data_IF_052118396701
#
_entry.id   IF_052118396701
#
_cell.length_a   1.000
_cell.length_b   1.000
_cell.length_c   1.000
_cell.angle_alpha   90.00
_cell.angle_beta   90.00
_cell.angle_gamma   90.00
#
_symmetry.space_group_name_H-M   'P 1'
#
loop_
_entity.id
_entity.type
_entity.pdbx_description
1 polymer ?
#
# COMPACT_ATOMS: atom_id res chain seq x y z
N UNK A 1 -39.71 -0.82 41.34
CA UNK A 1 -39.45 -0.18 40.11
C UNK A 1 -38.38 -0.74 39.85
N UNK A 2 -38.51 -1.07 38.52
CA UNK A 2 -37.12 -1.67 37.09
C UNK A 2 -36.66 -1.00 37.14
N UNK A 3 -35.45 -1.14 37.27
CA UNK A 3 -34.42 -0.42 36.87
C UNK A 3 -33.77 -1.17 34.86
N UNK A 4 -34.42 -0.03 34.30
CA UNK A 4 -34.22 -0.66 32.91
C UNK A 4 -32.58 -0.38 32.47
N UNK A 5 -31.55 -1.24 32.57
CA UNK A 5 -30.47 -1.00 32.20
C UNK A 5 -30.27 -0.80 30.89
N UNK A 6 -30.08 0.32 30.36
CA UNK A 6 -29.76 0.97 28.96
C UNK A 6 -28.24 0.21 28.67
N UNK A 7 -28.16 -0.40 28.40
CA UNK A 7 -26.77 -1.33 27.51
C UNK A 7 -26.96 -0.15 26.59
N UNK A 8 -26.31 1.09 26.68
CA UNK A 8 -26.05 1.65 25.03
C UNK A 8 -24.78 0.50 24.57
N UNK A 9 -25.31 -0.29 23.38
CA UNK A 9 -23.81 -0.39 22.43
C UNK A 9 -23.48 0.72 21.57
N UNK A 10 -22.42 0.84 22.33
CA UNK A 10 -21.56 1.56 21.81
C UNK A 10 -20.53 0.93 20.33
N UNK A 11 -21.50 0.47 19.38
CA UNK A 11 -21.43 -0.07 17.87
C UNK A 11 -19.42 0.61 17.88
N UNK A 12 -18.53 0.01 18.28
CA UNK A 12 -17.59 0.64 18.07
C UNK A 12 -17.15 0.11 16.22
N UNK A 13 -17.45 1.71 15.06
CA UNK A 13 -17.85 2.00 14.19
C UNK A 13 -16.15 1.34 13.52
N UNK A 14 -16.04 0.63 13.19
CA UNK A 14 -14.71 -0.05 12.17
C UNK A 14 -14.58 0.63 10.78
N UNK A 15 -13.18 1.02 10.23
CA UNK A 15 -12.84 1.64 9.39
C UNK A 15 -12.62 0.48 8.37
N UNK A 16 -12.82 0.86 7.09
CA UNK A 16 -12.32 0.53 5.89
C UNK A 16 -11.40 0.95 4.92
N UNK A 17 -10.10 0.18 4.98
CA UNK A 17 -9.05 0.14 4.62
C UNK A 17 -8.34 -0.36 3.63
N UNK A 18 -7.82 -0.10 2.47
CA UNK A 18 -7.29 -0.44 1.36
C UNK A 18 -5.61 -0.31 1.95
N UNK A 19 -4.73 -1.18 1.91
CA UNK A 19 -3.73 -0.76 1.97
C UNK A 19 -2.75 -1.49 0.51
N UNK A 20 -2.17 0.11 -0.77
CA UNK A 20 -1.94 -0.32 -1.29
C UNK A 20 -0.50 -0.45 -1.24
N UNK A 21 -0.02 -1.48 -1.81
CA UNK A 21 1.47 -1.66 -1.57
C UNK A 21 2.30 -1.79 -3.35
N UNK A 22 3.63 -1.10 -3.07
CA UNK A 22 4.59 -1.38 -4.47
C UNK A 22 5.07 -2.45 -4.52
N UNK A 23 5.34 -3.25 -5.45
CA UNK A 23 5.94 -4.24 -5.64
C UNK A 23 6.98 -4.27 -6.82
N UNK A 24 7.45 -3.42 -7.28
CA UNK A 24 7.86 -2.74 -8.50
C UNK A 24 9.54 -3.25 -8.25
N UNK A 25 10.12 -3.52 -9.47
CA UNK A 25 11.68 -4.10 -8.59
C UNK A 25 12.59 -2.97 -7.85
N UNK A 26 12.23 -1.90 -8.00
CA UNK A 26 12.90 -0.46 -7.28
C UNK A 26 12.75 -1.11 -5.44
N UNK A 27 11.31 -1.63 -5.11
CA UNK A 27 11.57 -2.17 -3.76
C UNK A 27 12.43 -3.26 -3.74
N UNK A 28 13.13 -3.68 -4.53
CA UNK A 28 14.39 -4.91 -3.95
C UNK A 28 15.28 -4.13 -3.24
N UNK A 29 15.69 -2.41 -3.28
CA UNK A 29 16.88 -2.28 -2.99
C UNK A 29 16.86 -2.14 -1.58
N UNK A 30 18.23 -2.54 -0.75
CA UNK A 30 18.17 -2.65 0.11
C UNK A 30 18.87 -1.44 1.39
N UNK A 31 18.36 -0.01 1.10
CA UNK A 31 18.68 0.72 1.62
C UNK A 31 17.93 0.77 3.13
N UNK A 32 16.91 0.10 3.10
CA UNK A 32 15.90 -0.36 4.31
C UNK A 32 16.50 -2.01 4.69
N UNK A 33 16.51 -2.76 4.93
CA UNK A 33 16.77 -4.02 5.61
C UNK A 33 15.61 -4.69 5.72
N UNK A 34 15.42 -6.25 5.56
CA UNK A 34 16.32 -6.32 4.71
C UNK A 34 16.86 -6.14 3.08
N UNK A 35 15.54 -5.43 2.80
CA UNK A 35 15.42 -4.45 1.42
C UNK A 35 13.46 -3.98 1.79
N UNK A 36 13.26 -2.73 0.78
CA UNK A 36 11.93 -1.92 1.05
C UNK A 36 10.92 -2.76 1.01
N UNK A 37 10.69 -3.46 0.32
CA UNK A 37 9.40 -4.86 0.29
C UNK A 37 9.18 -5.08 1.50
N UNK A 38 10.21 -5.84 2.55
CA UNK A 38 10.17 -6.84 3.47
C UNK A 38 9.99 -5.48 4.72
N UNK A 39 10.65 -4.17 4.64
CA UNK A 39 10.38 -3.32 5.85
C UNK A 39 9.15 -2.63 5.57
N UNK A 40 8.12 -2.26 4.31
CA UNK A 40 6.97 -1.97 4.18
C UNK A 40 6.15 -3.02 4.72
N UNK A 41 6.73 -4.49 4.82
CA UNK A 41 5.67 -5.56 4.98
C UNK A 41 5.71 -5.40 6.78
N UNK A 42 6.55 -5.20 7.01
CA UNK A 42 6.57 -5.12 8.60
C UNK A 42 6.00 -4.13 9.48
N UNK A 43 6.11 -2.94 8.34
CA UNK A 43 5.17 -1.56 8.89
C UNK A 43 3.56 -2.40 8.75
N UNK A 44 3.36 -2.38 7.68
CA UNK A 44 2.02 -2.66 7.33
C UNK A 44 0.72 -4.15 8.64
N UNK A 45 1.91 -4.85 8.96
CA UNK A 45 1.71 -5.87 9.95
C UNK A 45 1.60 -5.20 11.29
N UNK A 46 2.27 -4.68 11.43
CA UNK A 46 2.33 -3.57 12.81
C UNK A 46 0.78 -2.75 12.33
N UNK A 47 0.70 -2.60 11.69
CA UNK A 47 -0.54 -1.22 11.20
C UNK A 47 -1.64 -2.34 11.62
N UNK A 48 -1.57 -3.66 10.64
CA UNK A 48 -2.75 -4.68 10.65
C UNK A 48 -3.03 -5.24 12.02
N UNK A 49 -2.21 -5.06 12.85
CA UNK A 49 -1.97 -5.85 14.09
C UNK A 49 -3.16 -4.67 15.70
N UNK A 50 -2.62 -3.51 15.22
CA UNK A 50 -3.19 -2.16 15.79
C UNK A 50 -4.40 -2.02 15.15
N UNK A 51 -5.37 -2.56 14.97
CA UNK A 51 -6.47 -2.49 14.29
C UNK A 51 -7.37 -4.07 13.62
N UNK A 52 -7.77 -4.25 15.05
CA UNK A 52 -8.33 -5.63 14.97
C UNK A 52 -9.92 -5.64 14.32
N UNK A 53 -10.64 -3.94 14.74
CA UNK A 53 -11.78 -3.95 15.04
C UNK A 53 -12.19 -3.94 12.88
N UNK A 54 -11.38 -3.01 12.73
CA UNK A 54 -11.02 -2.50 10.83
C UNK A 54 -11.35 -3.83 10.06
N UNK A 55 -11.89 -3.42 8.79
CA UNK A 55 -12.01 -4.15 7.62
C UNK A 55 -11.06 -3.59 6.66
N UNK A 56 -10.11 -4.16 6.48
CA UNK A 56 -8.77 -4.22 5.54
C UNK A 56 -8.65 -4.92 4.43
N UNK A 57 -8.20 -4.38 3.49
CA UNK A 57 -8.06 -5.45 2.55
C UNK A 57 -6.64 -4.81 1.65
N UNK A 58 -5.85 -5.34 0.50
CA UNK A 58 -4.47 -5.51 0.17
C UNK A 58 -4.93 -5.42 -1.70
N UNK A 59 -4.03 -4.28 -2.00
CA UNK A 59 -4.18 -4.24 -3.74
C UNK A 59 -2.47 -4.04 -3.82
N UNK A 60 -1.81 -4.73 -4.81
CA UNK A 60 -0.14 -4.97 -5.23
C UNK A 60 -0.20 -3.92 -6.62
N UNK A 61 0.74 -3.41 -6.54
CA UNK A 61 0.99 -2.52 -7.99
C UNK A 61 1.99 -2.77 -8.06
N UNK A 62 2.60 -2.81 -9.62
CA UNK A 62 4.00 -2.07 -10.15
C UNK A 62 4.01 -1.74 -11.22
N UNK A 63 3.86 -1.93 -12.21
CA UNK A 63 3.57 -1.54 -13.64
C UNK A 63 1.90 -1.56 -14.10
N UNK A 64 1.47 -2.32 -13.45
CA UNK A 64 -0.41 -2.64 -13.00
C UNK A 64 -1.01 -3.12 -12.13
N UNK A 65 -1.77 -3.23 -11.83
CA UNK A 65 -2.61 -3.53 -10.47
C UNK A 65 -3.74 -4.41 -10.40
N UNK A 66 -3.55 -5.41 -8.98
CA UNK A 66 -4.37 -5.48 -8.55
C UNK A 66 -4.83 -6.00 -7.51
N UNK A 67 -6.16 -6.59 -7.09
CA UNK A 67 -6.64 -6.76 -5.68
C UNK A 67 -6.02 -8.02 -5.25
N UNK A 68 -5.45 -7.92 -3.64
CA UNK A 68 -4.26 -9.54 -4.03
C UNK A 68 -5.11 -9.95 -2.27
N UNK A 69 -6.01 -9.01 -1.93
CA UNK A 69 -6.91 -9.81 -0.75
C UNK A 69 -8.20 -8.69 -0.83
N UNK A 70 -9.42 -8.66 -1.00
CA UNK A 70 -10.87 -7.74 -0.79
C UNK A 70 -10.83 -7.49 0.74
N UNK A 71 -11.49 -6.53 1.12
CA UNK A 71 -11.26 -6.45 2.50
C UNK A 71 -12.24 -7.18 3.77
N UNK A 72 -11.62 -7.43 4.74
CA UNK A 72 -12.19 -8.52 5.59
C UNK A 72 -11.58 -8.12 7.09
N UNK A 73 -12.01 -8.63 8.37
CA UNK A 73 -12.06 -8.95 9.44
C UNK A 73 -11.07 -10.01 9.86
N UNK A 74 -10.74 -10.92 8.71
CA UNK A 74 -10.22 -12.13 8.91
C UNK A 74 -8.83 -11.87 8.71
N UNK A 75 -7.81 -10.90 9.62
CA UNK A 75 -6.79 -10.46 9.63
C UNK A 75 -5.58 -11.40 9.63
N UNK A 76 -6.08 -12.48 9.95
CA UNK A 76 -4.60 -14.26 9.65
C UNK A 76 -4.75 -14.08 8.19
N UNK A 77 -6.23 -14.41 7.47
CA UNK A 77 -6.11 -14.46 6.19
C UNK A 77 -5.21 -13.34 5.68
N UNK A 78 -5.55 -12.23 5.40
CA UNK A 78 -4.89 -10.51 4.90
C UNK A 78 -3.66 -11.27 5.09
N UNK A 79 -2.75 -11.15 6.48
CA UNK A 79 -1.63 -11.62 6.62
C UNK A 79 -1.04 -12.69 5.93
N UNK A 80 -1.34 -13.70 5.42
CA UNK A 80 -1.34 -15.32 5.07
C UNK A 80 -0.83 -14.66 3.72
N UNK A 81 -2.16 -14.00 2.97
CA UNK A 81 -1.80 -13.10 1.46
C UNK A 81 -0.83 -12.48 1.38
N UNK A 82 -0.35 -11.40 2.30
CA UNK A 82 0.51 -9.94 2.20
C UNK A 82 1.50 -11.09 2.57
N UNK A 83 1.91 -11.78 3.31
CA UNK A 83 3.32 -12.38 3.13
C UNK A 83 3.57 -13.57 2.07
N UNK A 84 2.61 -13.76 1.28
CA UNK A 84 2.73 -14.59 -0.21
C UNK A 84 3.58 -13.66 -1.30
N UNK A 85 3.20 -12.50 -0.98
CA UNK A 85 4.01 -11.98 -1.70
C UNK A 85 5.78 -11.29 -1.81
N UNK A 86 5.89 -12.16 -2.59
CA UNK A 86 7.21 -12.27 -3.18
C UNK A 86 7.91 -11.20 -3.61
N UNK A 87 9.35 -9.97 -3.15
CA UNK A 87 9.68 -9.25 -3.98
C UNK A 87 10.53 -10.07 -5.83
N UNK A 88 10.35 -10.67 -6.22
CA UNK A 88 11.23 -11.10 -7.41
C UNK A 88 9.47 -11.26 -8.48
N UNK A 89 8.56 -10.82 -7.85
CA UNK A 89 7.21 -10.67 -8.77
C UNK A 89 7.20 -10.42 -9.82
N UNK A 90 7.54 -9.64 -9.94
CA UNK A 90 8.15 -8.42 -11.10
C UNK A 90 8.86 -8.84 -12.08
N UNK A 91 9.78 -9.68 -11.43
CA UNK A 91 11.42 -9.93 -12.16
C UNK A 91 10.74 -10.90 -12.94
N UNK A 92 9.43 -12.05 -11.66
CA UNK A 92 9.17 -13.18 -12.74
C UNK A 92 8.67 -13.11 -13.72
N UNK A 93 8.05 -11.66 -13.91
CA UNK A 93 7.10 -11.33 -14.87
C UNK A 93 5.23 -11.87 -14.59
N UNK A 94 5.42 -11.89 -13.38
CA UNK A 94 4.01 -12.56 -12.70
C UNK A 94 3.22 -10.84 -12.58
N UNK A 95 3.84 -10.03 -12.61
CA UNK A 95 3.00 -8.51 -12.93
C UNK A 95 4.17 -7.82 -14.13
N UNK A 96 3.35 -6.80 -14.50
CA UNK A 96 4.08 -5.79 -15.16
C UNK A 96 4.83 -5.07 -14.22
N UNK A 97 6.24 -5.04 -14.78
CA UNK A 97 7.33 -4.06 -14.34
C UNK A 97 7.08 -2.26 -14.45
N UNK A 98 7.67 -1.80 -13.16
CA UNK A 98 7.45 -0.52 -13.32
C UNK A 98 6.50 0.19 -12.14
N UNK A 99 6.41 1.18 -12.05
CA UNK A 99 5.71 1.82 -10.75
C UNK A 99 4.34 2.87 -11.48
N UNK A 100 3.29 2.15 -11.20
CA UNK A 100 1.98 3.12 -11.61
C UNK A 100 1.34 3.28 -10.32
N UNK A 101 1.29 4.08 -9.88
CA UNK A 101 0.44 4.30 -8.22
C UNK A 101 -0.85 5.10 -8.30
N UNK A 102 -0.91 5.51 -9.59
CA UNK A 102 -2.03 6.08 -10.11
C UNK A 102 -3.26 4.68 -10.21
N UNK A 103 -2.82 4.10 -10.91
CA UNK A 103 -3.21 2.55 -10.99
C UNK A 103 -3.97 1.94 -9.64
N UNK A 104 -2.54 1.31 -9.02
CA UNK A 104 -2.68 1.24 -7.85
C UNK A 104 -3.92 1.70 -6.76
N UNK A 105 -3.88 2.91 -7.00
CA UNK A 105 -4.80 3.92 -5.89
C UNK A 105 -6.05 3.47 -6.90
N UNK A 106 -6.65 4.14 -8.15
CA UNK A 106 -7.67 3.67 -8.85
C UNK A 106 -8.20 2.18 -8.37
N UNK A 107 -7.27 0.81 -8.18
CA UNK A 107 -7.64 -0.53 -7.80
C UNK A 107 -8.22 -0.16 -6.22
N UNK A 108 -7.61 0.55 -5.72
CA UNK A 108 -7.33 0.83 -3.63
C UNK A 108 -9.13 1.85 -3.91
N UNK A 109 -9.15 2.31 -4.65
CA UNK A 109 -10.56 2.86 -4.89
C UNK A 109 -11.67 2.78 -5.02
N UNK A 110 -11.09 1.08 -5.79
CA UNK A 110 -12.57 0.48 -6.71
C UNK A 110 -13.27 -0.31 -5.59
N UNK A 111 -12.01 -0.57 -4.58
CA UNK A 111 -12.78 -1.58 -3.71
C UNK A 111 -13.33 -1.00 -2.44
N UNK A 112 -13.11 0.09 -2.21
CA UNK A 112 -13.89 1.48 -1.45
C UNK A 112 -15.27 2.35 -1.77
N UNK A 113 -15.00 2.81 -2.77
CA UNK A 113 -16.40 3.47 -3.14
C UNK A 113 -17.72 2.86 -3.13
N UNK A 114 -17.94 2.02 -2.73
CA UNK A 114 -19.47 1.21 -2.49
C UNK A 114 -19.26 1.11 -0.97
N UNK A 115 -18.03 1.31 0.01
CA UNK A 115 -18.38 0.71 1.19
C UNK A 115 -19.08 2.15 1.70
N UNK A 116 -20.08 1.57 2.67
CA UNK A 116 -20.89 2.16 3.41
C UNK A 116 -20.11 2.86 5.21
N UNK A 117 -19.02 2.18 5.24
CA UNK A 117 -18.17 2.59 6.23
C UNK A 117 -18.55 4.11 6.42
N UNK A 118 -18.06 4.87 7.82
CA UNK A 118 -18.23 6.17 7.92
C UNK A 118 -16.91 6.84 7.39
N UNK A 119 -15.80 6.18 7.13
CA UNK A 119 -14.19 6.18 7.02
C UNK A 119 -13.75 5.16 6.17
N UNK A 120 -13.47 6.00 4.91
CA UNK A 120 -12.51 5.48 4.12
C UNK A 120 -11.10 5.72 3.83
N UNK A 121 -10.30 5.08 3.97
CA UNK A 121 -9.11 5.19 3.99
C UNK A 121 -8.17 4.32 3.30
N UNK A 122 -7.42 4.49 2.42
CA UNK A 122 -5.97 4.11 1.47
C UNK A 122 -5.24 4.18 2.24
N UNK A 123 -4.19 3.63 2.63
CA UNK A 123 -2.74 3.80 2.88
C UNK A 123 -1.39 3.01 1.76
N UNK A 124 -0.97 4.28 1.11
CA UNK A 124 -0.01 3.93 0.13
C UNK A 124 1.35 4.07 0.62
N UNK A 125 1.88 2.33 0.23
CA UNK A 125 3.51 2.65 0.75
C UNK A 125 4.14 2.09 -0.89
N UNK A 126 4.72 2.61 -0.77
CA UNK A 126 5.89 3.05 -2.07
C UNK A 126 6.65 4.49 -2.27
N UNK A 127 8.05 3.67 -2.89
CA UNK A 127 8.95 4.94 -3.12
C UNK A 127 8.20 6.08 -3.70
N UNK A 128 7.33 6.48 -4.86
CA UNK A 128 6.90 7.59 -5.22
C UNK A 128 7.39 8.01 -6.50
N UNK A 129 7.95 6.96 -6.80
CA UNK A 129 8.75 7.27 -8.14
C UNK A 129 7.68 6.67 -9.42
N UNK A 130 6.72 7.47 -9.15
CA UNK A 130 5.57 6.71 -10.74
C UNK A 130 6.33 7.39 -12.06
N UNK A 131 6.24 5.95 -12.85
CA UNK A 131 6.47 6.00 -14.05
C UNK A 131 5.93 5.65 -15.33
N UNK A 132 4.65 5.00 -14.91
CA UNK A 132 4.07 4.53 -15.59
C UNK A 132 2.37 4.34 -15.18
N UNK A 133 1.85 3.64 -16.17
CA UNK A 133 -0.22 4.05 -15.91
C UNK A 133 -0.43 5.60 -16.48
N UNK A 134 -1.94 4.92 -17.34
CA UNK A 134 -2.72 5.50 -17.36
C UNK A 134 -3.74 6.81 -16.57
N UNK A 135 -3.27 6.52 -15.64
CA UNK A 135 -3.74 7.50 -14.73
C UNK A 135 -2.72 7.99 -13.77
N UNK A 136 -2.33 9.34 -13.45
CA UNK A 136 -1.35 10.12 -12.97
C UNK A 136 -1.84 10.04 -11.10
N UNK A 137 -1.05 10.14 -10.37
CA UNK A 137 -1.03 9.72 -9.16
C UNK A 137 -2.14 11.05 -8.71
N UNK A 138 -2.30 12.30 -9.41
CA UNK A 138 -2.97 13.42 -8.81
C UNK A 138 -4.14 13.15 -9.07
N UNK A 139 -4.64 12.45 -10.58
CA UNK A 139 -5.79 12.22 -10.62
C UNK A 139 -6.29 11.37 -9.85
N UNK A 140 -5.83 9.90 -9.51
CA UNK A 140 -6.23 9.17 -8.82
C UNK A 140 -6.75 9.97 -7.39
N UNK A 141 -6.26 10.60 -6.79
CA UNK A 141 -5.96 11.46 -5.37
C UNK A 141 -7.19 12.12 -5.84
N UNK A 142 -7.49 12.75 -6.50
CA UNK A 142 -8.69 13.69 -6.91
C UNK A 142 -10.09 12.77 -6.79
N UNK A 143 -10.02 11.72 -7.46
CA UNK A 143 -10.99 10.54 -8.00
C UNK A 143 -11.37 10.35 -6.28
N UNK A 144 -10.13 10.17 -5.42
CA UNK A 144 -10.49 9.70 -4.18
C UNK A 144 -10.92 10.69 -3.02
N UNK A 145 -10.68 11.85 -2.91
CA UNK A 145 -11.34 12.77 -3.00
C UNK A 145 -13.05 12.41 -2.60
N UNK A 146 -13.25 12.64 -4.03
CA UNK A 146 -14.56 12.78 -4.66
C UNK A 146 -15.42 11.72 -4.12
N UNK A 147 -14.85 10.80 -3.60
CA UNK A 147 -15.54 9.55 -2.94
C UNK A 147 -15.16 9.53 -1.61
N UNK A 148 -14.91 10.70 -0.84
CA UNK A 148 -14.62 11.06 0.98
C UNK A 148 -13.40 10.19 1.17
N UNK A 149 -12.59 9.40 0.54
CA UNK A 149 -12.11 7.83 0.79
C UNK A 149 -10.04 8.95 0.91
N UNK A 150 -9.50 9.12 2.39
CA UNK A 150 -8.55 9.64 2.64
C UNK A 150 -7.29 8.60 1.95
N UNK A 151 -5.93 9.43 1.74
CA UNK A 151 -5.05 8.93 1.13
C UNK A 151 -3.56 9.41 2.14
N UNK A 152 -3.19 7.88 2.95
CA UNK A 152 -1.91 7.88 3.89
C UNK A 152 -1.10 7.45 3.41
N UNK A 153 0.16 8.28 3.39
CA UNK A 153 1.22 8.00 2.12
C UNK A 153 2.33 7.40 3.20
N UNK A 154 3.27 6.44 2.76
CA UNK A 154 4.56 5.78 3.50
C UNK A 154 5.56 5.52 2.90
N UNK A 155 6.60 6.89 2.88
CA UNK A 155 8.04 6.81 1.88
C UNK A 155 8.51 5.39 2.08
N UNK A 156 9.00 4.53 1.46
CA UNK A 156 10.00 3.61 1.76
C UNK A 156 11.38 3.72 1.34
N UNK A 157 12.01 3.85 1.90
CA UNK A 157 13.37 4.17 1.40
C UNK A 157 14.26 5.34 1.84
N UNK A 158 15.49 5.61 1.26
CA UNK A 158 16.35 6.38 1.47
C UNK A 158 16.87 7.37 0.01
N UNK A 159 17.27 8.50 -0.39
CA UNK A 159 17.87 9.26 -0.94
C UNK A 159 19.33 8.71 -0.83
N UNK A 160 20.21 8.54 -2.13
CA UNK A 160 21.38 8.33 -2.27
C UNK A 160 22.22 7.30 -2.98
N UNK A 161 22.33 6.39 -2.66
CA UNK A 161 22.98 4.96 -3.32
C UNK A 161 22.28 4.19 -2.07
N UNK A 162 21.89 2.64 -2.84
CA UNK A 162 21.61 1.57 -2.38
C UNK A 162 22.12 0.42 -2.60
N UNK A 163 22.58 -0.71 -1.82
CA UNK A 163 22.51 -2.15 -2.88
C UNK A 163 21.10 -2.72 -3.48
N UNK A 164 21.55 -3.43 -4.27
CA UNK A 164 20.68 -4.02 -5.14
C UNK A 164 21.31 -5.06 -5.82
N UNK A 165 19.99 -6.12 -5.28
CA UNK A 165 20.73 -7.97 -5.84
C UNK A 165 20.33 -7.88 -7.40
N UNK A 166 21.39 -7.95 -8.34
CA UNK A 166 21.36 -8.81 -9.53
C UNK A 166 21.30 -9.59 -9.95
N UNK A 167 21.14 -10.55 -10.36
CA UNK A 167 21.26 -12.12 -11.14
C UNK A 167 22.07 -12.01 -12.05
N UNK A 168 23.10 -12.78 -11.63
CA UNK A 168 24.56 -12.81 -12.74
C UNK A 168 24.56 -14.21 -13.26
N UNK A 169 25.55 -14.91 -14.01
CA UNK A 169 25.96 -15.98 -14.44
C UNK A 169 26.61 -16.72 -13.20
N UNK A 170 27.36 -15.73 -12.37
CA UNK A 170 28.07 -16.17 -10.77
C UNK A 170 27.11 -16.19 -9.67
N UNK A 171 25.71 -16.26 -10.18
CA UNK A 171 24.73 -16.05 -8.83
C UNK A 171 24.54 -14.16 -8.52
N UNK A 172 23.90 -14.14 -7.10
CA UNK A 172 23.49 -12.84 -6.96
C UNK A 172 24.56 -11.74 -6.87
N UNK A 173 25.00 -11.08 -7.54
CA UNK A 173 26.07 -9.85 -7.19
C UNK A 173 25.27 -8.55 -6.72
N UNK A 174 25.73 -7.81 -5.80
CA UNK A 174 25.03 -6.88 -5.52
C UNK A 174 25.93 -5.62 -6.01
N UNK A 175 24.99 -4.57 -6.37
CA UNK A 175 25.46 -3.45 -7.32
C UNK A 175 24.77 -2.27 -6.36
N UNK A 176 25.58 -1.10 -6.14
CA UNK A 176 25.27 0.72 -6.06
C UNK A 176 24.27 0.92 -7.26
N UNK A 177 23.03 1.25 -6.58
CA UNK A 177 22.25 1.92 -7.65
C UNK A 177 22.20 2.92 -6.74
N UNK A 178 21.66 4.11 -7.76
CA UNK A 178 20.90 5.37 -7.56
C UNK A 178 19.27 5.13 -7.08
N UNK A 179 19.42 5.58 -5.80
CA UNK A 179 17.86 5.33 -5.03
C UNK A 179 17.04 7.28 -4.54
N UNK A 180 16.14 7.04 -4.80
CA UNK A 180 15.56 8.27 -4.39
C UNK A 180 13.71 7.94 -3.84
N UNK A 181 12.90 9.00 -2.88
CA UNK A 181 12.07 8.62 -2.65
C UNK A 181 11.04 9.80 -3.31
N UNK A 182 10.11 10.15 -4.23
CA UNK A 182 9.17 11.08 -4.39
C UNK A 182 8.70 12.21 -3.68
N UNK A 183 9.29 12.55 -2.44
CA UNK A 183 8.70 12.72 -1.36
C UNK A 183 7.46 14.26 -1.44
N UNK A 184 7.57 14.79 -3.23
CA UNK A 184 6.86 15.86 -3.14
C UNK A 184 5.19 15.12 -3.28
N UNK A 185 5.81 13.94 -4.42
CA UNK A 185 4.41 13.38 -5.55
C UNK A 185 3.89 12.41 -3.65
N UNK A 186 4.61 11.85 -2.96
CA UNK A 186 3.87 11.88 -2.11
C UNK A 186 2.83 12.74 -0.70
N UNK A 187 3.57 13.99 -0.83
CA UNK A 187 3.17 14.96 -0.09
C UNK A 187 1.88 15.70 -0.92
N UNK A 188 1.71 15.17 -2.14
CA UNK A 188 0.71 15.87 -2.92
C UNK A 188 -0.43 14.83 -2.90
N UNK A 189 -0.20 13.60 -2.79
CA UNK A 189 -1.70 12.75 -2.94
C UNK A 189 -2.19 12.84 -1.65
N UNK A 190 -1.60 12.68 -0.38
CA UNK A 190 -1.98 12.93 0.85
C UNK A 190 -3.04 14.17 0.70
N UNK A 191 -1.99 15.23 0.84
CA UNK A 191 -2.42 16.57 0.92
C UNK A 191 -3.86 16.99 0.17
N UNK A 192 -4.40 16.33 -0.88
CA UNK A 192 -4.76 16.64 -1.85
C UNK A 192 -6.92 15.81 -0.92
N UNK A 193 -6.16 14.88 -0.13
CA UNK A 193 -7.46 13.75 0.02
C UNK A 193 -7.84 14.22 1.69
N UNK A 194 -7.00 15.23 2.28
CA UNK A 194 -6.77 15.33 3.87
C UNK A 194 -6.14 14.19 4.89
N UNK A 195 -5.61 13.36 4.23
CA UNK A 195 -4.70 12.47 4.62
C UNK A 195 -2.76 13.22 4.94
N UNK A 196 -2.10 11.86 5.41
CA UNK A 196 -1.13 12.42 5.86
C UNK A 196 0.45 11.47 5.22
#
# INVERSE_FOLDING_TARGET
PQTTDNWQNTEIEGIDIMLAVDVSTSMLAEDLKPNRLEAAKQVAAEFINGRPNDNIGLTVFAGEAFTQCPLTVDHGVLLNLFNSIKGDIAQRGMIEDGTAIGMGLANAISRLKDSKAKSKVIILLTDGSNNRGDISPLTAAEIAKQFGIRVYTIGVGTNGTAPYPMQTYAGVQYVNVPVEIDEQTLTQIAGTTNGN
#
